data_IF_088513732106
#
_entry.id   IF_088513732106
#
_cell.length_a   1.000
_cell.length_b   1.000
_cell.length_c   1.000
_cell.angle_alpha   90.00
_cell.angle_beta   90.00
_cell.angle_gamma   90.00
#
_symmetry.space_group_name_H-M   'P 1'
#
loop_
_entity.id
_entity.type
_entity.pdbx_description
1 polymer ?
#
# COMPACT_ATOMS: atom_id res chain seq x y z
N UNK A 1 -26.94 45.42 11.44
CA UNK A 1 -27.24 44.26 10.79
C UNK A 1 -26.29 43.21 10.83
N UNK A 2 -26.56 42.94 12.42
CA UNK A 2 -25.19 41.46 12.25
C UNK A 2 -25.80 40.45 11.19
N UNK A 3 -25.10 39.70 10.45
CA UNK A 3 -24.76 38.69 10.05
C UNK A 3 -23.52 37.78 10.54
N UNK A 4 -23.99 36.77 11.03
CA UNK A 4 -23.47 35.81 11.84
C UNK A 4 -22.58 34.86 10.53
N UNK A 5 -21.70 35.09 10.06
CA UNK A 5 -21.17 33.45 9.46
C UNK A 5 -20.52 32.86 10.28
N UNK A 6 -21.30 31.64 9.72
CA UNK A 6 -21.35 30.31 10.74
C UNK A 6 -19.95 29.56 10.36
N UNK A 7 -18.40 29.70 10.75
CA UNK A 7 -17.45 28.78 10.46
C UNK A 7 -17.85 27.34 10.89
N UNK A 8 -18.10 26.36 9.67
CA UNK A 8 -17.67 25.02 10.08
C UNK A 8 -16.89 24.56 9.94
N UNK A 9 -16.33 24.33 11.17
CA UNK A 9 -15.16 23.33 12.32
C UNK A 9 -15.57 22.15 11.05
N UNK A 10 -14.66 21.76 10.00
CA UNK A 10 -14.36 19.99 9.64
C UNK A 10 -13.29 20.09 10.69
N UNK A 11 -13.85 19.10 11.91
CA UNK A 11 -12.60 18.38 12.68
C UNK A 11 -12.99 17.04 11.71
N UNK A 12 -11.56 16.96 11.45
CA UNK A 12 -11.21 15.91 11.16
C UNK A 12 -11.03 14.43 12.00
N UNK A 13 -12.18 14.28 12.50
CA UNK A 13 -12.73 12.77 13.42
C UNK A 13 -11.46 11.55 12.86
N UNK A 14 -10.26 11.59 13.37
CA UNK A 14 -10.10 10.06 13.21
C UNK A 14 -10.85 8.95 14.64
N UNK A 15 -12.12 8.54 13.93
CA UNK A 15 -12.47 7.76 14.29
C UNK A 15 -11.77 6.62 14.55
N UNK A 16 -11.26 6.42 16.44
CA UNK A 16 -11.00 5.18 16.54
C UNK A 16 -11.92 4.51 16.60
N UNK A 17 -12.51 3.51 15.71
CA UNK A 17 -13.29 2.46 16.24
C UNK A 17 -12.84 1.57 17.02
N UNK A 18 -13.40 1.93 18.55
CA UNK A 18 -12.91 0.86 19.83
C UNK A 18 -14.71 0.41 19.41
N UNK A 19 -14.19 -1.08 18.82
CA UNK A 19 -16.01 -1.56 18.91
C UNK A 19 -15.84 -3.00 18.59
N UNK A 20 -15.13 -3.89 19.95
CA UNK A 20 -16.32 -5.13 19.85
C UNK A 20 -15.63 -6.64 19.11
N UNK A 21 -13.93 -6.62 19.83
CA UNK A 21 -13.50 -8.68 19.58
C UNK A 21 -13.98 -8.57 21.18
N UNK A 22 -15.09 -8.95 21.87
CA UNK A 22 -14.54 -9.87 23.61
C UNK A 22 -15.35 -10.98 23.19
N UNK A 23 -14.70 -12.15 23.67
CA UNK A 23 -15.31 -13.27 23.63
C UNK A 23 -15.15 -14.62 22.75
N UNK A 24 -14.07 -14.88 22.61
CA UNK A 24 -13.54 -16.45 22.37
C UNK A 24 -12.53 -16.98 23.05
N UNK A 25 -11.76 -16.87 24.11
CA UNK A 25 -10.87 -17.55 24.65
C UNK A 25 -10.77 -17.73 26.16
N UNK A 26 -12.18 -18.51 26.47
CA UNK A 26 -11.79 -19.38 27.83
C UNK A 26 -12.50 -21.14 27.36
N UNK A 27 -12.22 -21.86 27.20
CA UNK A 27 -12.30 -23.41 26.70
C UNK A 27 -11.22 -24.01 27.25
N UNK A 28 -10.85 -24.27 28.74
CA UNK A 28 -9.37 -24.84 28.90
C UNK A 28 -10.13 -26.48 29.13
N UNK A 29 -9.77 -27.20 28.15
CA UNK A 29 -9.80 -28.75 27.91
C UNK A 29 -8.31 -28.96 28.14
N UNK A 30 -8.37 -30.11 29.73
CA UNK A 30 -7.12 -30.54 30.29
C UNK A 30 -7.32 -31.83 29.57
N UNK A 31 -6.41 -32.08 29.03
CA UNK A 31 -6.33 -33.39 27.95
C UNK A 31 -5.98 -34.40 29.31
N UNK A 32 -7.39 -35.73 29.01
CA UNK A 32 -7.27 -36.70 29.93
C UNK A 32 -6.08 -37.78 29.69
N UNK A 33 -5.44 -37.60 31.21
CA UNK A 33 -4.23 -38.39 31.10
C UNK A 33 -4.44 -40.21 30.93
N UNK A 34 -3.78 -40.62 29.90
CA UNK A 34 -3.38 -42.01 29.95
C UNK A 34 -3.22 -43.06 31.02
N UNK A 35 -4.02 -43.16 31.55
CA UNK A 35 -4.05 -44.20 33.23
C UNK A 35 -3.95 -45.62 32.28
N UNK A 36 -2.76 -46.63 32.15
CA UNK A 36 -2.54 -47.47 31.76
C UNK A 36 -3.57 -48.57 32.91
N UNK A 37 -4.78 -49.16 32.49
CA UNK A 37 -5.41 -50.03 32.49
C UNK A 37 -5.31 -51.46 32.06
N UNK A 38 -4.44 -52.32 32.48
CA UNK A 38 -3.65 -53.97 32.39
C UNK A 38 -5.45 -54.22 33.21
N UNK A 39 -5.76 -54.90 31.87
CA UNK A 39 -6.87 -55.97 31.92
C UNK A 39 -6.21 -57.35 31.27
N UNK A 40 -5.65 -58.01 31.67
CA UNK A 40 -6.03 -59.52 31.70
C UNK A 40 -7.35 -60.21 31.05
N UNK A 41 -7.25 -60.31 30.03
CA UNK A 41 -8.53 -61.27 29.29
C UNK A 41 -8.39 -62.81 28.96
N UNK A 42 -8.16 -64.04 29.61
CA UNK A 42 -7.77 -65.07 28.85
C UNK A 42 -8.78 -65.35 27.76
N UNK A 43 -8.14 -65.78 26.78
CA UNK A 43 -9.10 -66.64 25.89
C UNK A 43 -9.92 -66.14 25.03
N UNK A 44 -9.58 -65.78 23.42
CA UNK A 44 -10.63 -65.90 22.68
C UNK A 44 -10.27 -65.85 21.37
N UNK A 45 -10.37 -66.22 20.52
CA UNK A 45 -9.59 -66.59 18.86
C UNK A 45 -11.01 -66.08 18.37
N UNK A 46 -10.61 -65.14 17.84
CA UNK A 46 -11.29 -63.91 17.07
C UNK A 46 -10.95 -63.41 15.49
N UNK A 47 -10.88 -65.12 14.53
CA UNK A 47 -10.24 -64.65 13.70
C UNK A 47 -11.30 -63.70 12.14
N UNK A 48 -11.23 -62.52 12.70
CA UNK A 48 -11.95 -61.81 11.83
C UNK A 48 -11.02 -60.68 11.06
N UNK A 49 -11.07 -60.86 9.33
CA UNK A 49 -10.40 -60.13 8.88
C UNK A 49 -10.80 -58.17 9.08
N UNK A 50 -10.14 -57.43 9.87
CA UNK A 50 -10.75 -55.89 10.02
C UNK A 50 -10.76 -55.77 8.90
N UNK A 51 -11.68 -55.24 8.63
CA UNK A 51 -11.91 -54.37 7.61
C UNK A 51 -11.41 -53.14 7.31
N UNK A 52 -10.42 -52.84 6.25
CA UNK A 52 -9.94 -51.64 6.55
C UNK A 52 -11.07 -50.41 6.48
N UNK A 53 -11.19 -49.83 7.34
CA UNK A 53 -12.37 -48.38 7.15
C UNK A 53 -11.73 -47.47 6.70
N UNK A 54 -11.66 -47.75 5.42
CA UNK A 54 -10.82 -45.81 4.75
C UNK A 54 -11.34 -44.68 5.85
N UNK A 55 -10.86 -43.98 6.35
CA UNK A 55 -11.36 -42.64 6.61
C UNK A 55 -11.42 -41.57 5.86
N UNK A 56 -12.70 -41.17 5.88
CA UNK A 56 -13.24 -40.43 4.94
C UNK A 56 -12.37 -39.22 4.58
N UNK A 57 -12.04 -38.65 3.36
CA UNK A 57 -11.07 -38.19 2.68
C UNK A 57 -11.50 -36.44 2.63
N UNK A 58 -11.46 -36.29 3.45
CA UNK A 58 -12.10 -34.34 3.36
C UNK A 58 -10.90 -33.88 2.12
N UNK A 59 -11.66 -33.33 1.26
CA UNK A 59 -10.78 -32.73 -0.01
C UNK A 59 -10.57 -31.69 0.81
N UNK A 60 -9.18 -31.32 0.28
CA UNK A 60 -7.89 -30.16 0.65
C UNK A 60 -9.11 -29.19 0.04
N UNK A 61 -8.67 -27.78 1.29
CA UNK A 61 -9.53 -26.55 0.44
C UNK A 61 -9.11 -26.48 -0.90
N UNK A 62 -10.36 -26.21 -1.48
CA UNK A 62 -10.58 -25.37 -2.56
C UNK A 62 -9.23 -24.00 -2.41
N UNK A 63 -8.16 -23.95 -3.21
CA UNK A 63 -7.61 -22.56 -3.04
C UNK A 63 -8.37 -21.27 -3.28
N UNK A 64 -8.68 -20.13 -2.47
CA UNK A 64 -9.21 -18.96 -3.55
C UNK A 64 -8.72 -18.80 -4.59
N UNK A 65 -9.20 -18.32 -5.79
CA UNK A 65 -8.89 -17.74 -6.68
C UNK A 65 -7.99 -16.87 -6.55
N UNK A 66 -6.60 -17.23 -6.97
CA UNK A 66 -5.52 -16.06 -6.66
C UNK A 66 -6.40 -14.43 -7.28
N UNK A 67 -6.29 -13.25 -6.51
CA UNK A 67 -6.62 -12.47 -7.36
C UNK A 67 -5.63 -11.79 -8.72
N UNK A 68 -6.87 -11.32 -9.82
CA UNK A 68 -6.10 -10.97 -10.76
C UNK A 68 -4.86 -9.95 -10.97
N UNK A 69 -3.39 -10.50 -11.63
CA UNK A 69 -2.48 -9.64 -11.31
C UNK A 69 -2.96 -8.31 -11.47
N UNK A 70 -2.56 -7.31 -11.00
CA UNK A 70 -2.39 -6.17 -10.97
C UNK A 70 -1.52 -5.46 -12.26
N UNK A 71 -2.11 -4.54 -13.32
CA UNK A 71 -1.32 -4.25 -14.12
C UNK A 71 -0.58 -3.19 -13.99
N UNK A 72 0.88 -3.02 -14.11
CA UNK A 72 2.13 -1.95 -13.76
C UNK A 72 1.14 -0.57 -14.55
N UNK A 73 0.86 0.61 -14.41
CA UNK A 73 0.58 1.69 -15.40
C UNK A 73 1.81 2.12 -15.68
N UNK A 74 2.60 2.11 -14.94
CA UNK A 74 4.39 2.79 -15.24
C UNK A 74 5.34 2.00 -14.76
N UNK A 75 6.47 2.18 -14.87
CA UNK A 75 8.04 1.97 -14.09
C UNK A 75 8.91 3.35 -13.73
N UNK A 76 8.53 3.44 -12.38
CA UNK A 76 8.98 4.74 -11.99
C UNK A 76 11.13 4.14 -11.75
N UNK A 77 11.83 4.85 -12.65
CA UNK A 77 13.29 4.85 -12.23
C UNK A 77 13.90 6.82 -11.85
N UNK A 78 14.45 6.65 -10.73
CA UNK A 78 15.38 7.57 -9.63
C UNK A 78 16.62 7.33 -9.51
N UNK A 79 17.37 7.38 -10.64
CA UNK A 79 18.89 6.55 -10.29
C UNK A 79 19.78 7.48 -9.52
N UNK A 80 19.58 8.79 -9.06
CA UNK A 80 20.31 8.88 -7.87
C UNK A 80 19.75 8.17 -6.40
N UNK A 81 18.74 7.41 -6.39
CA UNK A 81 18.77 6.65 -4.80
C UNK A 81 17.84 5.51 -5.14
N UNK A 82 18.86 4.84 -6.49
CA UNK A 82 18.36 3.56 -7.00
C UNK A 82 17.09 3.05 -6.58
N UNK A 83 16.02 4.00 -6.86
CA UNK A 83 14.53 3.31 -7.62
C UNK A 83 14.39 3.01 -8.71
N UNK A 84 14.10 1.50 -8.94
CA UNK A 84 13.46 0.94 -9.94
C UNK A 84 12.41 0.54 -9.74
N UNK A 85 10.59 0.81 -9.54
CA UNK A 85 9.82 0.25 -9.09
C UNK A 85 8.26 0.29 -10.28
N UNK A 86 7.72 -0.68 -10.00
CA UNK A 86 6.39 -0.50 -10.40
C UNK A 86 5.52 0.49 -9.80
N UNK A 87 4.14 1.31 -10.82
CA UNK A 87 3.91 2.09 -10.58
C UNK A 87 2.74 1.40 -10.86
N UNK A 88 1.25 1.34 -9.64
CA UNK A 88 0.14 0.61 -9.84
C UNK A 88 -0.96 2.04 -9.70
N UNK A 89 -2.12 2.05 -10.73
CA UNK A 89 -3.38 3.22 -10.20
C UNK A 89 -3.95 2.49 -8.67
N UNK A 90 -3.93 3.86 -7.85
CA UNK A 90 -4.63 3.80 -6.51
C UNK A 90 -5.38 4.51 -6.33
N UNK A 91 -6.74 4.40 -5.92
CA UNK A 91 -7.67 5.40 -5.44
C UNK A 91 -7.80 5.87 -4.15
N UNK A 92 -8.72 6.18 -3.65
CA UNK A 92 -9.44 6.61 -2.57
C UNK A 92 -10.34 5.19 -2.01
N UNK A 93 -10.21 5.01 -0.41
CA UNK A 93 -10.83 4.19 0.49
C UNK A 93 -12.02 4.69 0.71
N UNK A 94 -13.06 3.75 1.58
CA UNK A 94 -14.54 4.08 1.73
C UNK A 94 -14.50 5.59 2.51
N UNK A 95 -13.50 5.74 3.51
CA UNK A 95 -13.70 7.63 3.56
C UNK A 95 -13.03 8.24 2.80
N UNK A 96 -12.83 8.28 1.64
CA UNK A 96 -12.04 9.16 0.60
C UNK A 96 -10.43 9.22 1.48
N UNK A 97 -9.86 8.14 1.72
CA UNK A 97 -8.16 8.41 1.82
C UNK A 97 -7.78 7.84 0.99
N UNK A 98 -6.45 8.29 0.62
CA UNK A 98 -5.88 8.02 -0.42
C UNK A 98 -5.27 6.24 0.14
N UNK A 99 -5.66 5.43 -0.45
CA UNK A 99 -4.91 3.96 -0.20
C UNK A 99 -3.66 3.97 -0.88
N UNK A 100 -2.63 3.44 -0.10
CA UNK A 100 -1.17 3.74 -0.48
C UNK A 100 -0.94 1.80 -0.52
N UNK A 101 0.59 1.49 -1.14
CA UNK A 101 0.60 -0.57 -1.75
C UNK A 101 0.55 -0.84 -0.22
N UNK A 102 0.83 -2.07 0.03
CA UNK A 102 0.76 -2.79 1.16
C UNK A 102 1.93 -3.79 0.94
N UNK A 103 3.41 -3.37 0.42
CA UNK A 103 4.11 -4.10 0.72
C UNK A 103 6.10 -2.38 0.15
N UNK A 104 7.14 -3.19 0.55
CA UNK A 104 8.17 -2.23 0.55
C UNK A 104 8.53 -1.97 -0.92
N UNK A 105 7.83 -2.09 -2.01
CA UNK A 105 8.28 -2.14 -3.53
C UNK A 105 8.09 -1.32 -4.46
N UNK A 106 6.48 -1.53 -4.30
CA UNK A 106 5.25 -0.57 -4.88
C UNK A 106 5.09 1.08 -5.10
N UNK A 107 4.78 1.85 -5.97
CA UNK A 107 4.18 3.02 -6.19
C UNK A 107 3.10 3.18 -6.48
N UNK A 108 2.36 3.86 -5.76
CA UNK A 108 0.97 4.40 -6.05
C UNK A 108 0.99 5.57 -6.90
N UNK A 109 0.35 5.14 -7.94
CA UNK A 109 -0.30 6.78 -8.75
C UNK A 109 -1.40 6.84 -8.92
N UNK A 110 -1.97 8.04 -8.38
CA UNK A 110 -3.05 8.19 -8.03
C UNK A 110 -4.16 8.59 -9.23
N UNK A 111 -4.95 7.63 -9.45
CA UNK A 111 -5.98 7.40 -10.51
C UNK A 111 -6.82 8.87 -10.60
N UNK A 112 -7.29 9.54 -9.20
CA UNK A 112 -7.53 11.03 -8.88
C UNK A 112 -6.87 12.11 -9.48
N UNK A 113 -5.90 12.07 -9.77
CA UNK A 113 -4.72 12.92 -10.19
C UNK A 113 -4.72 13.16 -12.03
N UNK A 114 -3.95 13.77 -12.18
CA UNK A 114 -3.57 14.18 -14.13
C UNK A 114 -2.94 12.54 -14.21
N UNK A 115 -3.05 12.04 -15.18
CA UNK A 115 -1.87 10.80 -15.79
C UNK A 115 -0.70 11.80 -16.18
N UNK A 116 0.59 11.26 -16.04
CA UNK A 116 1.62 11.90 -16.12
C UNK A 116 1.75 12.50 -18.12
N UNK A 117 2.07 13.45 -18.21
CA UNK A 117 2.54 14.13 -19.78
C UNK A 117 1.15 14.45 -20.31
N UNK A 118 0.08 14.65 -19.05
CA UNK A 118 -0.61 15.19 -19.94
C UNK A 118 -1.43 16.85 -19.36
N UNK A 119 -0.31 17.62 -18.88
CA UNK A 119 -0.42 19.00 -18.69
C UNK A 119 -0.70 19.01 -16.98
N UNK A 120 -0.83 18.52 -16.31
CA UNK A 120 -1.17 18.80 -15.03
C UNK A 120 -0.50 18.52 -14.22
N UNK A 121 -1.35 18.01 -12.59
CA UNK A 121 -0.25 17.23 -11.41
C UNK A 121 -0.81 15.85 -11.26
N UNK A 122 0.44 14.74 -11.75
CA UNK A 122 0.75 13.72 -11.32
C UNK A 122 0.98 13.10 -10.17
N UNK A 123 -0.10 12.71 -9.10
CA UNK A 123 0.69 12.35 -7.66
C UNK A 123 0.70 10.84 -7.66
N UNK A 124 1.83 10.66 -7.15
CA UNK A 124 2.59 9.24 -6.21
C UNK A 124 3.22 9.18 -5.35
N UNK A 125 2.59 8.21 -4.26
CA UNK A 125 2.61 7.87 -2.97
C UNK A 125 3.60 6.29 -3.08
N UNK A 126 4.77 6.22 -1.69
CA UNK A 126 5.30 5.08 -1.57
C UNK A 126 5.72 5.17 -0.10
N UNK A 127 6.03 4.10 0.39
CA UNK A 127 6.24 3.89 2.14
C UNK A 127 8.16 4.59 2.16
N UNK A 128 8.42 5.58 2.97
CA UNK A 128 9.63 5.26 3.57
C UNK A 128 10.30 4.54 4.13
N UNK A 129 9.24 3.29 4.81
CA UNK A 129 9.36 1.97 5.59
C UNK A 129 8.36 1.05 5.44
N UNK A 130 9.02 -0.34 5.53
CA UNK A 130 7.84 -1.27 5.22
C UNK A 130 8.18 -2.48 5.75
N UNK A 131 8.58 -2.52 7.15
CA UNK A 131 9.37 -4.20 7.75
C UNK A 131 10.89 -3.65 7.24
N UNK A 132 11.24 -2.42 6.93
CA UNK A 132 12.70 -2.53 6.71
C UNK A 132 12.84 -0.74 5.96
N UNK A 133 13.54 -0.86 5.16
CA UNK A 133 13.03 0.46 3.80
C UNK A 133 12.85 -0.18 2.75
N UNK A 134 11.89 1.14 2.37
CA UNK A 134 10.82 0.95 1.14
C UNK A 134 11.27 1.63 0.01
N UNK A 135 10.87 2.12 -1.09
CA UNK A 135 11.16 2.29 -2.24
C UNK A 135 11.64 3.71 -2.15
N UNK A 136 10.99 4.46 -1.29
CA UNK A 136 10.87 5.91 -1.04
C UNK A 136 11.48 6.14 -0.02
N UNK A 137 12.41 5.39 0.69
CA UNK A 137 13.32 5.90 1.85
C UNK A 137 14.44 6.61 1.65
N UNK A 138 15.18 6.88 0.42
CA UNK A 138 16.23 8.00 0.39
C UNK A 138 15.50 8.82 -0.09
N UNK A 139 14.17 9.25 -0.42
CA UNK A 139 13.28 10.46 -1.50
C UNK A 139 14.06 11.37 -1.03
N UNK A 140 14.28 11.49 0.48
CA UNK A 140 14.66 12.96 1.40
C UNK A 140 15.93 13.39 0.43
N UNK A 141 17.12 12.21 -0.59
CA UNK A 141 18.51 12.56 -0.44
C UNK A 141 18.40 12.93 -1.97
N UNK A 142 17.33 13.00 -2.49
CA UNK A 142 16.86 13.80 -4.07
C UNK A 142 17.23 15.26 -4.28
N UNK A 143 17.66 15.86 -5.22
CA UNK A 143 18.40 17.55 -5.19
C UNK A 143 17.29 17.77 -6.74
N UNK A 144 17.58 19.54 -6.41
CA UNK A 144 17.00 19.78 -7.65
C UNK A 144 17.91 19.48 -8.80
N UNK A 145 16.76 19.67 -9.92
CA UNK A 145 17.97 18.92 -11.21
C UNK A 145 18.14 17.58 -11.02
N UNK A 146 18.08 16.50 -10.53
CA UNK A 146 17.67 15.47 -10.63
C UNK A 146 16.72 14.82 -11.48
N UNK A 147 17.02 13.75 -12.10
CA UNK A 147 15.86 13.45 -12.89
C UNK A 147 15.21 12.15 -12.70
N UNK A 148 14.07 12.41 -12.74
CA UNK A 148 12.66 10.56 -12.48
C UNK A 148 12.00 10.04 -14.20
N UNK A 149 12.08 9.42 -14.09
CA UNK A 149 11.98 8.42 -15.40
C UNK A 149 10.74 7.63 -15.62
N UNK A 150 9.73 8.21 -15.94
CA UNK A 150 8.80 6.94 -15.79
C UNK A 150 8.56 6.56 -17.36
N UNK A 151 8.42 5.03 -17.38
CA UNK A 151 8.74 4.12 -18.68
C UNK A 151 6.62 3.35 -18.47
N UNK A 152 6.43 3.59 -19.37
CA UNK A 152 5.27 2.72 -19.94
C UNK A 152 5.42 1.23 -20.50
N UNK A 153 4.72 0.32 -20.42
CA UNK A 153 4.57 -0.61 -21.58
C UNK A 153 4.44 -0.79 -22.64
N UNK A 154 3.93 0.38 -23.46
CA UNK A 154 4.15 1.00 -24.82
C UNK A 154 5.19 1.16 -24.97
N UNK A 155 6.11 1.66 -24.52
CA UNK A 155 7.40 2.10 -24.52
C UNK A 155 7.38 3.57 -23.88
N UNK A 156 6.32 4.41 -23.98
CA UNK A 156 6.58 5.85 -23.43
C UNK A 156 7.53 5.70 -22.71
N UNK A 157 8.16 6.83 -22.40
CA UNK A 157 9.07 7.71 -21.57
C UNK A 157 8.92 8.77 -21.49
N UNK A 158 8.86 9.12 -19.94
CA UNK A 158 8.86 10.27 -19.83
C UNK A 158 9.67 10.91 -18.80
N UNK A 159 10.26 12.03 -19.19
CA UNK A 159 11.41 12.39 -18.37
C UNK A 159 10.60 13.93 -17.29
N UNK A 160 11.10 13.58 -16.10
CA UNK A 160 10.81 14.76 -15.26
C UNK A 160 12.12 15.49 -14.80
N UNK A 161 11.88 16.69 -14.49
CA UNK A 161 13.42 16.73 -13.74
C UNK A 161 12.92 17.60 -12.08
N UNK A 162 13.49 17.45 -10.97
CA UNK A 162 13.07 17.71 -9.49
C UNK A 162 13.42 19.01 -9.38
N UNK A 163 12.48 19.78 -9.37
CA UNK A 163 12.60 21.54 -9.11
C UNK A 163 12.00 22.02 -7.86
N UNK A 164 11.70 20.77 -6.79
CA UNK A 164 11.46 21.19 -5.64
C UNK A 164 11.64 19.75 -4.68
N UNK A 165 12.07 20.33 -3.45
CA UNK A 165 12.20 19.01 -2.33
C UNK A 165 11.59 19.55 -0.67
N UNK A 166 10.70 19.53 -0.09
CA UNK A 166 10.06 20.14 1.22
C UNK A 166 9.21 19.24 1.72
N UNK A 167 9.09 19.64 3.16
CA UNK A 167 8.33 18.95 4.18
C UNK A 167 6.76 19.43 4.57
N UNK A 168 6.31 18.81 4.21
CA UNK A 168 5.08 19.54 5.13
C UNK A 168 4.15 18.59 6.58
N UNK A 169 3.66 19.17 7.46
CA UNK A 169 2.74 18.68 8.38
C UNK A 169 1.58 18.43 7.30
N UNK A 170 0.98 16.23 8.16
CA UNK A 170 -0.29 16.00 7.52
C UNK A 170 -1.26 16.76 8.63
N UNK A 171 -1.12 17.09 9.38
CA UNK A 171 -2.22 18.10 10.48
C UNK A 171 -2.67 19.41 9.59
N UNK A 172 -1.92 20.16 8.72
CA UNK A 172 -2.29 21.21 8.19
C UNK A 172 -3.22 21.40 7.45
N UNK A 173 -4.95 21.79 7.81
CA UNK A 173 -5.49 22.13 7.07
C UNK A 173 -5.36 22.14 5.15
N UNK A 174 -4.01 22.97 4.90
CA UNK A 174 -3.66 22.86 3.52
C UNK A 174 -2.94 21.93 2.94
N UNK A 175 -2.16 20.84 4.13
CA UNK A 175 -1.66 19.84 3.93
C UNK A 175 -1.78 18.81 2.14
N UNK A 176 -2.99 18.74 1.88
CA UNK A 176 -3.87 17.78 0.48
C UNK A 176 -3.20 19.03 -0.84
N UNK A 177 -3.34 20.35 -0.06
CA UNK A 177 -2.89 21.41 -1.65
C UNK A 177 -1.59 21.28 -2.39
N UNK A 178 -0.50 20.01 -2.20
CA UNK A 178 0.12 19.32 -2.73
C UNK A 178 -0.33 18.63 -3.79
N UNK A 179 -1.31 17.87 -3.68
CA UNK A 179 -1.94 16.84 -4.84
C UNK A 179 -2.97 17.79 -5.60
N UNK A 180 -3.53 19.01 -5.58
CA UNK A 180 -4.19 19.72 -6.22
C UNK A 180 -3.71 20.16 -7.62
N UNK A 181 -4.53 20.34 -8.83
CA UNK A 181 -4.19 20.53 -10.04
C UNK A 181 -3.08 21.63 -10.27
N UNK A 182 -2.46 20.97 -11.32
CA UNK A 182 -2.04 22.61 -11.76
C UNK A 182 -1.82 22.71 -13.13
N UNK A 183 -1.25 24.04 -13.67
CA UNK A 183 -1.15 24.69 -15.33
C UNK A 183 -0.32 23.94 -15.74
N UNK A 184 0.71 23.40 -15.26
CA UNK A 184 2.03 23.12 -15.89
C UNK A 184 2.33 21.42 -15.74
N UNK A 185 2.46 20.61 -16.51
CA UNK A 185 2.90 19.32 -16.36
C UNK A 185 4.25 19.01 -15.45
N UNK A 186 3.67 18.00 -14.10
CA UNK A 186 4.05 18.19 -13.22
C UNK A 186 3.61 16.63 -12.74
N UNK A 187 5.03 16.23 -11.82
CA UNK A 187 4.81 14.96 -10.93
C UNK A 187 4.60 15.91 -9.20
N UNK A 188 4.22 14.89 -8.30
CA UNK A 188 4.55 15.04 -6.81
C UNK A 188 4.52 13.93 -6.43
N UNK A 189 5.88 13.56 -5.73
CA UNK A 189 6.16 11.94 -5.00
C UNK A 189 6.05 12.58 -3.84
N UNK A 190 5.39 11.86 -2.71
CA UNK A 190 4.91 11.89 -1.61
C UNK A 190 5.62 10.46 -0.93
N UNK A 191 6.04 10.71 0.34
CA UNK A 191 6.22 9.79 1.67
C UNK A 191 6.53 10.17 2.68
N UNK A 192 6.36 9.29 3.73
CA UNK A 192 6.39 9.67 5.04
C UNK A 192 7.68 10.40 5.52
N UNK A 193 7.78 11.24 6.72
CA UNK A 193 9.25 11.74 6.88
C UNK A 193 9.01 12.61 8.13
N UNK A 194 10.01 12.77 9.20
CA UNK A 194 10.26 12.86 10.45
C UNK A 194 10.47 12.06 11.23
N UNK A 195 9.89 11.94 12.34
CA UNK A 195 10.33 11.48 13.57
C UNK A 195 8.33 10.10 13.26
N UNK A 196 8.87 8.90 13.71
CA UNK A 196 7.99 7.71 13.93
C UNK A 196 7.17 7.80 14.95
N UNK A 197 5.68 7.56 14.85
CA UNK A 197 5.09 7.46 16.15
C UNK A 197 4.03 6.32 16.26
N UNK A 198 4.18 5.59 17.34
CA UNK A 198 3.06 4.62 17.53
C UNK A 198 1.28 4.82 17.49
N UNK A 199 0.88 4.30 16.72
CA UNK A 199 -0.45 4.79 16.57
C UNK A 199 -1.64 3.79 17.09
N UNK A 200 -1.26 2.59 17.30
CA UNK A 200 -1.83 1.09 17.27
C UNK A 200 -2.74 0.88 16.20
N UNK A 201 -2.52 0.70 15.27
CA UNK A 201 -2.89 0.44 13.69
C UNK A 201 -2.83 -0.49 13.64
N UNK A 202 -3.54 -1.46 13.38
CA UNK A 202 -3.16 -2.95 12.70
C UNK A 202 -2.48 -3.24 11.97
N UNK A 203 -2.18 -2.48 10.57
CA UNK A 203 -1.97 -2.27 9.59
C UNK A 203 0.18 -1.94 9.29
N UNK A 204 -0.43 -0.42 9.84
CA UNK A 204 0.75 0.18 10.00
C UNK A 204 1.45 0.55 11.02
N UNK A 205 0.70 0.01 12.19
CA UNK A 205 1.55 0.34 13.55
C UNK A 205 1.63 1.80 14.03
N UNK A 206 1.83 2.60 13.58
CA UNK A 206 1.95 3.82 13.41
C UNK A 206 2.35 4.82 12.37
N UNK A 207 2.94 6.63 12.41
CA UNK A 207 2.54 7.06 11.52
C UNK A 207 3.54 8.19 11.89
N UNK A 208 4.08 8.72 10.72
CA UNK A 208 5.44 9.78 10.90
C UNK A 208 4.73 11.21 10.65
N UNK A 209 5.62 12.20 11.93
CA UNK A 209 4.89 13.62 12.07
C UNK A 209 5.09 14.51 10.82
N UNK A 210 5.75 13.84 9.51
CA UNK A 210 5.64 14.96 8.56
C UNK A 210 5.42 14.08 7.31
N UNK A 211 5.44 14.36 6.10
CA UNK A 211 5.21 14.04 5.16
C UNK A 211 6.18 14.81 3.99
N UNK A 212 7.43 14.19 2.96
CA UNK A 212 8.36 14.56 2.50
C UNK A 212 7.50 14.57 0.93
N UNK A 213 7.67 15.92 0.02
CA UNK A 213 7.12 15.88 -0.91
C UNK A 213 8.16 16.72 -1.93
N UNK A 214 8.18 15.79 -3.06
CA UNK A 214 9.05 15.96 -4.32
C UNK A 214 8.43 16.34 -5.06
N UNK A 215 8.43 18.02 -6.14
CA UNK A 215 7.45 17.84 -7.02
C UNK A 215 9.16 18.17 -8.55
N UNK A 216 8.65 17.72 -9.92
CA UNK A 216 9.46 17.46 -10.70
C UNK A 216 8.72 18.33 -11.79
N UNK A 217 8.58 18.60 -12.49
CA UNK A 217 8.24 19.44 -13.98
C UNK A 217 9.11 18.55 -14.91
N UNK A 218 8.30 18.30 -16.21
CA UNK A 218 8.27 17.87 -17.37
C UNK A 218 9.34 18.53 -17.84
N UNK A 219 10.36 17.86 -18.12
CA UNK A 219 11.42 17.50 -18.88
C UNK A 219 11.31 17.48 -21.14
N UNK A 220 11.23 15.72 -21.06
CA UNK A 220 10.83 15.35 -22.29
C UNK A 220 10.05 14.37 -22.58
N UNK A 221 8.75 13.96 -23.02
CA UNK A 221 7.84 13.08 -23.53
C UNK A 221 8.58 12.57 -24.47
N UNK A 222 9.12 11.32 -24.64
CA UNK A 222 9.16 10.29 -25.82
C UNK A 222 7.94 9.27 -25.78
N UNK A 223 7.39 9.36 -27.13
CA UNK A 223 6.26 8.36 -27.28
C UNK A 223 7.00 7.33 -28.42
N UNK A 224 6.46 5.83 -28.35
CA UNK A 224 6.98 5.09 -29.31
C UNK A 224 6.35 5.35 -30.75
N UNK A 225 7.52 5.39 -32.08
CA UNK A 225 6.94 4.99 -33.69
C UNK A 225 5.92 4.37 -33.54
N UNK A 226 4.91 4.46 -33.83
CA UNK A 226 4.14 3.40 -34.32
C UNK A 226 4.74 2.51 -35.40
N UNK A 227 4.90 1.65 -34.93
CA UNK A 227 5.19 0.63 -36.20
C UNK A 227 4.52 0.66 -37.33
N UNK A 228 5.05 0.91 -38.54
CA UNK A 228 4.22 0.95 -39.76
C UNK A 228 4.03 0.22 -39.81
N UNK A 229 2.36 -0.55 -40.47
CA UNK A 229 1.91 -1.56 -40.50
C UNK A 229 2.65 -2.66 -41.70
N UNK A 230 2.89 -3.17 -42.02
CA UNK A 230 3.34 -4.00 -43.22
C UNK A 230 2.70 -4.05 -44.35
#
# INVERSE_FOLDING_TARGET
MLVLGGSALIAGAILTTFGIYREFASGGDSAPSLASQHRTDPGGVYDRPLGVVRAPVTPAPVAAPEPPLREAAYHMVIDKIGVNASVFPYGVDANRVPEVPLNSEDVAWYNFSAPPGTGSNAVFAAHVTWNGRAVFYDLKDVQVGDSIILRGDDGTEIAYVISDSFVVDPNDPNALSVMAPTSADVITLITCDGSFYYTGDPVFNGDYTQRRVVRATLSSLIKPVAAAAP
#
